data_IF_566134258134
#
_entry.id   IF_566134258134
#
_cell.length_a   1.000
_cell.length_b   1.000
_cell.length_c   1.000
_cell.angle_alpha   90.00
_cell.angle_beta   90.00
_cell.angle_gamma   90.00
#
_symmetry.space_group_name_H-M   'P 1'
#
loop_
_entity.id
_entity.type
_entity.pdbx_description
1 polymer ?
#
# COMPACT_ATOMS: atom_id res chain seq x y z
N UNK A 1 -4.97 45.32 -8.89
CA UNK A 1 -5.62 45.46 -7.85
C UNK A 1 -6.16 44.20 -6.95
N UNK A 2 -6.21 42.75 -7.87
CA UNK A 2 -7.18 41.43 -6.92
C UNK A 2 -6.22 41.03 -6.14
N UNK A 3 -5.48 40.60 -6.29
CA UNK A 3 -4.49 39.30 -5.59
C UNK A 3 -4.67 39.81 -3.69
N UNK A 4 -4.47 40.65 -3.97
CA UNK A 4 -3.91 41.29 -1.94
C UNK A 4 -5.24 40.68 -1.69
N UNK A 5 -6.32 41.93 -2.23
CA UNK A 5 -7.65 42.10 -1.39
C UNK A 5 -8.16 40.60 -1.40
N UNK A 6 -8.12 39.52 -2.13
CA UNK A 6 -8.94 38.05 -2.00
C UNK A 6 -7.76 37.72 -1.30
N UNK A 7 -6.32 38.02 -0.75
CA UNK A 7 -6.08 36.79 -0.02
C UNK A 7 -6.41 37.68 1.57
N UNK A 8 -6.55 38.62 1.83
CA UNK A 8 -7.10 38.89 2.90
C UNK A 8 -8.23 38.57 3.39
N UNK A 9 -9.40 38.49 2.26
CA UNK A 9 -10.64 37.78 2.43
C UNK A 9 -10.84 36.21 2.89
N UNK A 10 -9.82 35.71 2.48
CA UNK A 10 -9.86 34.19 3.04
C UNK A 10 -9.31 33.71 4.48
N UNK A 11 -9.00 34.13 5.37
CA UNK A 11 -9.16 34.31 6.63
C UNK A 11 -10.28 34.21 7.21
N UNK A 12 -10.93 35.29 7.28
CA UNK A 12 -12.41 35.36 7.54
C UNK A 12 -13.29 34.15 7.17
N UNK A 13 -13.05 33.72 6.28
CA UNK A 13 -13.63 32.92 5.28
C UNK A 13 -13.26 31.55 6.30
N UNK A 14 -12.19 31.29 5.99
CA UNK A 14 -11.79 30.07 7.19
C UNK A 14 -12.30 30.16 8.31
N UNK A 15 -12.35 31.09 8.88
CA UNK A 15 -12.87 31.14 10.45
C UNK A 15 -14.16 31.36 10.70
N UNK A 16 -14.95 31.46 9.29
CA UNK A 16 -16.61 31.33 9.10
C UNK A 16 -17.23 30.05 9.63
N UNK A 17 -16.04 29.04 8.91
CA UNK A 17 -16.50 27.26 9.12
C UNK A 17 -16.76 26.64 10.57
N UNK A 18 -16.22 27.88 11.58
CA UNK A 18 -16.50 27.68 12.87
C UNK A 18 -17.77 28.45 13.55
N UNK A 19 -18.19 29.28 13.18
CA UNK A 19 -19.92 29.74 12.71
C UNK A 19 -21.06 28.97 13.66
N UNK A 20 -21.66 29.68 14.33
CA UNK A 20 -22.99 29.09 14.81
C UNK A 20 -23.94 28.63 13.38
N UNK A 21 -23.78 29.14 12.63
CA UNK A 21 -24.92 29.36 11.52
C UNK A 21 -24.69 28.08 10.89
N UNK A 22 -25.13 27.44 10.61
CA UNK A 22 -24.70 26.38 9.02
C UNK A 22 -24.88 26.74 7.78
N UNK A 23 -25.64 27.80 7.40
CA UNK A 23 -25.68 28.57 6.09
C UNK A 23 -24.18 29.11 6.05
N UNK A 24 -24.10 29.78 7.22
CA UNK A 24 -22.93 30.51 6.70
C UNK A 24 -21.95 29.30 6.82
N UNK A 25 -21.25 28.48 7.21
CA UNK A 25 -20.85 27.32 7.07
C UNK A 25 -20.23 26.97 5.80
N UNK A 26 -21.82 26.27 5.26
CA UNK A 26 -21.92 25.70 4.31
C UNK A 26 -21.11 27.07 2.72
N UNK A 27 -21.74 28.04 2.75
CA UNK A 27 -21.29 28.92 1.98
C UNK A 27 -19.62 29.50 2.26
N UNK A 28 -19.30 29.49 3.16
CA UNK A 28 -17.92 29.41 3.04
C UNK A 28 -17.10 28.10 3.06
N UNK A 29 -17.40 26.92 2.52
CA UNK A 29 -16.67 25.80 2.38
C UNK A 29 -16.93 26.08 1.01
N UNK A 30 -18.30 26.58 0.26
CA UNK A 30 -18.34 26.16 -1.23
C UNK A 30 -17.44 27.30 -1.44
N UNK A 31 -17.41 28.48 -1.25
CA UNK A 31 -16.77 29.87 -1.86
C UNK A 31 -15.42 29.20 -1.74
N UNK A 32 -14.66 28.85 -0.40
CA UNK A 32 -13.26 28.03 -0.65
C UNK A 32 -12.91 27.00 -1.33
N UNK A 33 -13.33 26.30 -1.97
CA UNK A 33 -13.81 25.44 -2.87
C UNK A 33 -13.46 25.49 -4.51
N UNK A 34 -14.79 26.77 -4.21
CA UNK A 34 -14.59 27.31 -5.59
C UNK A 34 -13.03 28.18 -5.57
N UNK A 35 -12.71 28.92 -5.00
CA UNK A 35 -11.40 29.48 -4.77
C UNK A 35 -10.41 28.67 -4.80
N UNK A 36 -10.40 27.26 -4.52
CA UNK A 36 -9.21 26.22 -4.46
C UNK A 36 -9.11 25.97 -6.17
N UNK A 37 -10.06 26.06 -6.92
CA UNK A 37 -9.51 26.13 -8.55
C UNK A 37 -8.37 26.53 -8.85
N UNK A 38 -8.17 27.74 -8.68
CA UNK A 38 -6.92 28.17 -8.76
C UNK A 38 -5.79 27.84 -7.52
N UNK A 39 -5.00 26.77 -8.27
CA UNK A 39 -3.77 26.71 -7.48
C UNK A 39 -3.05 28.04 -6.11
N UNK A 40 -3.09 29.21 -6.47
CA UNK A 40 -2.41 30.12 -5.89
C UNK A 40 -3.32 30.09 -4.69
N UNK A 41 -4.46 30.35 -4.52
CA UNK A 41 -5.61 30.58 -3.90
C UNK A 41 -5.60 29.19 -2.78
N UNK A 42 -5.53 28.09 -3.41
CA UNK A 42 -5.74 26.38 -2.47
C UNK A 42 -4.02 26.56 -1.49
N UNK A 43 -3.36 26.86 -1.92
CA UNK A 43 -1.95 27.16 -1.39
C UNK A 43 -2.21 28.36 -0.32
N UNK A 44 -2.92 29.31 -0.15
CA UNK A 44 -3.06 30.02 0.89
C UNK A 44 -4.15 30.01 1.54
N UNK A 45 -4.88 28.75 1.30
CA UNK A 45 -6.25 28.98 2.16
C UNK A 45 -5.24 27.87 2.65
N UNK A 46 -4.64 26.44 2.24
CA UNK A 46 -4.06 25.10 2.91
C UNK A 46 -2.90 26.10 3.98
N UNK A 47 -2.16 27.23 3.22
CA UNK A 47 -1.71 27.66 4.73
C UNK A 47 -2.07 28.05 5.86
N UNK A 48 -3.13 28.26 5.85
CA UNK A 48 -4.47 29.17 6.86
C UNK A 48 -4.88 27.90 8.03
N UNK A 49 -4.27 26.44 7.70
CA UNK A 49 -5.15 25.43 7.97
C UNK A 49 -6.61 24.73 7.95
N UNK A 50 -6.93 25.10 6.91
CA UNK A 50 -7.97 24.77 6.45
C UNK A 50 -8.70 23.21 6.86
N UNK A 51 -8.10 22.39 6.71
CA UNK A 51 -8.11 20.85 6.90
C UNK A 51 -8.42 20.54 8.45
N UNK A 52 -8.04 21.35 9.53
CA UNK A 52 -8.06 21.52 10.84
C UNK A 52 -9.63 21.95 10.98
N UNK A 53 -9.34 23.13 10.20
CA UNK A 53 -11.09 24.06 10.03
C UNK A 53 -12.10 23.36 9.58
N UNK A 54 -12.33 22.61 8.99
CA UNK A 54 -12.99 21.47 8.13
C UNK A 54 -13.81 20.13 9.09
N UNK A 55 -12.67 19.74 10.41
CA UNK A 55 -12.75 18.99 11.26
C UNK A 55 -14.27 18.77 12.10
N UNK A 56 -14.41 20.05 12.06
CA UNK A 56 -16.13 20.25 12.90
C UNK A 56 -17.18 20.37 12.09
N UNK A 57 -16.99 20.91 10.94
CA UNK A 57 -18.11 20.85 10.10
C UNK A 57 -18.80 19.57 9.70
N UNK A 58 -17.32 18.57 9.44
CA UNK A 58 -17.73 17.13 8.93
C UNK A 58 -18.66 16.78 10.15
N UNK A 59 -18.98 16.77 11.51
CA UNK A 59 -19.48 16.37 12.68
C UNK A 59 -20.96 17.33 12.97
N UNK A 60 -21.20 18.18 11.88
CA UNK A 60 -22.55 18.70 11.40
C UNK A 60 -23.72 18.22 12.06
N UNK A 61 -24.96 17.75 12.43
CA UNK A 61 -26.15 17.59 12.01
C UNK A 61 -26.45 17.90 10.88
N UNK A 62 -26.54 19.12 10.40
CA UNK A 62 -26.68 19.18 9.09
C UNK A 62 -26.51 18.75 7.75
N UNK A 63 -27.12 18.26 6.83
CA UNK A 63 -26.80 17.47 5.97
C UNK A 63 -25.90 18.23 5.01
N UNK A 64 -26.55 19.90 4.71
CA UNK A 64 -25.53 20.65 3.68
C UNK A 64 -24.26 20.68 4.16
N UNK A 65 -24.35 21.00 5.22
CA UNK A 65 -22.86 21.66 6.23
C UNK A 65 -21.69 20.31 6.11
N UNK A 66 -22.47 19.03 6.46
CA UNK A 66 -21.50 17.99 5.87
C UNK A 66 -21.49 17.66 4.50
N UNK A 67 -22.27 17.54 3.89
CA UNK A 67 -22.04 17.68 2.23
C UNK A 67 -21.02 18.41 1.46
N UNK A 68 -21.17 20.11 2.21
CA UNK A 68 -19.98 20.75 1.55
C UNK A 68 -18.85 20.86 2.27
N UNK A 69 -18.62 20.35 3.62
CA UNK A 69 -17.51 20.05 4.35
C UNK A 69 -16.91 18.94 3.72
N UNK A 70 -17.18 17.70 3.36
CA UNK A 70 -16.85 16.66 2.83
C UNK A 70 -16.01 16.59 1.79
N UNK A 71 -16.90 18.02 0.33
CA UNK A 71 -16.40 18.12 -0.46
C UNK A 71 -15.07 19.30 -0.64
N UNK A 72 -15.09 20.09 0.46
CA UNK A 72 -14.29 20.97 0.59
C UNK A 72 -12.93 19.60 0.91
N UNK A 73 -13.27 19.29 1.84
CA UNK A 73 -12.03 18.02 2.12
C UNK A 73 -11.34 17.57 0.60
N UNK A 74 -12.06 16.88 -0.01
CA UNK A 74 -11.78 16.42 -1.25
C UNK A 74 -10.66 17.43 -2.34
N UNK A 75 -11.51 18.49 -2.09
CA UNK A 75 -11.03 19.83 -3.00
C UNK A 75 -9.18 19.98 -2.17
N UNK A 76 -9.16 19.85 -0.93
CA UNK A 76 -7.86 20.33 -0.52
C UNK A 76 -7.10 19.35 0.08
N UNK A 77 -7.44 17.55 0.02
CA UNK A 77 -6.70 16.44 0.33
C UNK A 77 -5.59 16.47 -0.76
N UNK A 78 -5.09 17.29 -1.49
CA UNK A 78 -4.20 17.03 -2.44
C UNK A 78 -2.86 16.57 -2.97
N UNK A 79 -2.17 17.05 -0.98
CA UNK A 79 -0.99 16.77 -0.94
C UNK A 79 -0.53 16.02 0.35
N UNK A 80 0.81 15.45 0.70
CA UNK A 80 0.50 14.69 2.21
C UNK A 80 0.35 15.37 3.28
N UNK A 81 0.67 16.83 3.50
CA UNK A 81 0.63 17.24 4.36
C UNK A 81 -0.83 17.88 4.49
N UNK A 82 -1.62 18.40 3.83
CA UNK A 82 -2.83 18.51 4.00
C UNK A 82 -3.99 17.28 4.59
N UNK A 83 -3.35 15.81 4.13
CA UNK A 83 -3.96 14.86 4.43
C UNK A 83 -3.16 14.74 6.10
N UNK A 84 -2.38 15.04 6.06
CA UNK A 84 -1.80 15.01 7.14
C UNK A 84 -1.98 15.33 8.68
N UNK A 85 -2.59 17.27 8.20
CA UNK A 85 -3.24 17.82 9.00
C UNK A 85 -4.94 17.29 9.11
N UNK A 86 -5.30 17.05 8.12
CA UNK A 86 -7.04 16.52 8.33
C UNK A 86 -6.91 15.26 9.36
N UNK A 87 -5.71 14.50 9.68
CA UNK A 87 -5.35 13.20 10.24
C UNK A 87 -4.69 13.48 11.91
N UNK A 88 -4.60 15.07 12.00
CA UNK A 88 -3.74 15.20 13.68
C UNK A 88 -5.48 15.64 13.30
N UNK A 89 -6.60 16.60 13.13
CA UNK A 89 -7.38 17.49 13.51
C UNK A 89 -8.33 16.16 13.94
N UNK A 90 -8.16 14.89 13.75
CA UNK A 90 -9.43 13.90 13.59
C UNK A 90 -10.18 13.56 12.49
N UNK A 91 -10.28 14.50 11.62
CA UNK A 91 -11.37 14.38 10.32
C UNK A 91 -11.44 13.14 10.03
N UNK A 92 -10.84 12.04 10.18
CA UNK A 92 -11.10 10.67 9.32
C UNK A 92 -12.42 9.97 10.11
N UNK A 93 -12.11 10.66 10.97
CA UNK A 93 -13.57 9.35 11.78
C UNK A 93 -14.76 9.95 11.48
N UNK A 94 -15.03 11.31 11.88
CA UNK A 94 -16.20 12.14 10.87
C UNK A 94 -16.07 11.84 9.68
N UNK A 95 -15.47 11.77 8.60
CA UNK A 95 -15.11 11.30 7.34
C UNK A 95 -15.78 10.50 7.33
N UNK A 96 -15.50 9.25 8.17
CA UNK A 96 -16.19 7.78 7.68
C UNK A 96 -17.10 7.83 8.00
N UNK A 97 -17.94 8.13 9.43
CA UNK A 97 -19.59 8.40 9.56
C UNK A 97 -20.30 8.68 8.68
N UNK A 98 -19.83 9.87 7.88
CA UNK A 98 -20.38 10.60 6.79
C UNK A 98 -20.87 9.30 5.63
N UNK A 99 -19.74 8.27 5.39
CA UNK A 99 -20.35 7.01 4.64
C UNK A 99 -21.59 6.57 4.64
N UNK A 100 -21.71 6.51 6.26
CA UNK A 100 -23.36 5.87 6.33
C UNK A 100 -24.49 6.78 5.88
N UNK A 101 -24.00 8.11 5.87
CA UNK A 101 -25.38 8.46 5.86
C UNK A 101 -26.44 8.38 4.49
N UNK A 102 -27.64 8.81 5.44
CA UNK A 102 -29.04 8.53 4.54
C UNK A 102 -29.10 9.46 3.46
N UNK A 103 -28.46 10.67 3.42
CA UNK A 103 -28.30 11.37 2.49
C UNK A 103 -26.66 11.27 1.14
N UNK A 104 -28.10 11.14 -0.14
CA UNK A 104 -26.86 10.66 -1.13
C UNK A 104 -25.75 11.88 -1.40
N UNK A 105 -26.30 13.13 -1.33
CA UNK A 105 -25.11 14.03 -1.53
C UNK A 105 -24.14 13.80 -0.78
N UNK A 106 -24.72 13.69 0.66
CA UNK A 106 -23.24 13.32 1.62
C UNK A 106 -21.96 11.97 1.71
N UNK A 107 -23.16 11.05 1.72
CA UNK A 107 -22.44 9.98 0.95
C UNK A 107 -21.41 10.40 0.03
N UNK A 108 -21.91 10.72 -0.57
CA UNK A 108 -21.32 10.75 -2.34
C UNK A 108 -20.20 11.76 -1.99
N UNK A 109 -19.89 12.70 -1.45
CA UNK A 109 -18.83 13.81 -1.30
C UNK A 109 -18.23 12.70 -0.17
N UNK A 110 -18.88 12.08 0.83
CA UNK A 110 -17.78 11.42 1.48
C UNK A 110 -16.94 10.25 1.30
N UNK A 111 -17.27 9.33 -0.15
CA UNK A 111 -16.82 8.64 -0.64
C UNK A 111 -15.62 9.55 -1.67
N UNK A 112 -15.88 10.50 -2.20
CA UNK A 112 -14.95 11.39 -2.97
C UNK A 112 -13.56 11.25 -2.09
N UNK A 113 -13.91 12.21 -1.01
CA UNK A 113 -12.87 12.83 0.12
C UNK A 113 -11.96 11.37 0.68
N UNK A 114 -12.54 10.58 0.99
CA UNK A 114 -12.14 8.85 1.35
C UNK A 114 -11.39 8.47 0.09
N UNK A 115 -12.03 8.55 -1.36
CA UNK A 115 -10.83 8.44 -2.69
C UNK A 115 -9.46 9.44 -2.50
N UNK A 116 -9.79 10.57 -2.29
CA UNK A 116 -8.34 11.41 -2.24
C UNK A 116 -7.22 11.07 -1.60
N UNK A 117 -7.93 11.02 -0.17
CA UNK A 117 -7.35 11.02 1.07
C UNK A 117 -6.34 9.37 1.37
N UNK A 118 -7.03 8.42 0.52
CA UNK A 118 -6.66 6.96 0.69
C UNK A 118 -5.58 7.03 -0.53
N UNK A 119 -4.63 8.47 -1.42
CA UNK A 119 -3.63 8.38 -1.86
C UNK A 119 -2.37 8.37 -1.71
N UNK A 120 -2.12 8.77 -0.21
CA UNK A 120 -1.39 8.26 0.40
C UNK A 120 -1.12 6.71 1.15
N UNK A 121 -0.12 6.49 1.34
CA UNK A 121 -0.37 4.66 2.73
C UNK A 121 -0.98 5.26 3.70
N UNK A 122 -0.23 6.09 4.56
CA UNK A 122 -0.44 6.55 5.91
C UNK A 122 -1.62 6.49 6.40
N UNK A 123 -2.65 7.30 5.64
CA UNK A 123 -3.75 8.03 5.69
C UNK A 123 -4.87 6.97 5.52
N UNK A 124 -4.46 5.99 3.86
CA UNK A 124 -5.00 4.64 3.43
C UNK A 124 -4.96 3.79 4.93
N UNK A 125 -4.11 3.09 5.26
CA UNK A 125 -3.67 3.02 6.67
C UNK A 125 -4.88 3.40 7.80
N UNK A 126 -5.01 4.34 8.35
CA UNK A 126 -5.62 4.61 9.11
C UNK A 126 -7.46 4.77 8.69
N UNK A 127 -7.71 4.79 7.48
CA UNK A 127 -8.85 4.87 7.12
C UNK A 127 -9.72 3.40 7.09
N UNK A 128 -8.48 2.07 6.40
CA UNK A 128 -8.55 0.95 6.54
C UNK A 128 -8.84 0.62 8.55
N UNK A 129 -8.03 1.12 9.41
CA UNK A 129 -8.54 0.83 10.86
C UNK A 129 -9.75 1.45 11.21
N UNK A 130 -9.80 2.55 10.85
CA UNK A 130 -11.46 2.95 10.98
C UNK A 130 -12.92 2.15 10.33
N UNK A 131 -12.47 0.83 9.63
CA UNK A 131 -13.62 0.84 8.97
C UNK A 131 -13.63 1.03 7.49
N UNK A 132 -13.16 1.90 6.88
CA UNK A 132 -13.50 2.12 5.78
C UNK A 132 -14.13 0.86 4.97
N UNK A 133 -13.03 0.31 4.89
CA UNK A 133 -12.93 -0.89 4.00
C UNK A 133 -14.08 -1.53 4.03
N UNK A 134 -14.90 -2.03 5.06
CA UNK A 134 -15.88 -2.82 5.37
C UNK A 134 -17.02 -2.27 4.89
N UNK A 135 -17.41 -0.81 5.09
CA UNK A 135 -18.22 -0.27 4.65
C UNK A 135 -18.59 0.18 3.18
N UNK A 136 -17.24 0.41 2.45
CA UNK A 136 -17.30 0.47 1.12
C UNK A 136 -17.75 -0.49 0.22
N UNK A 137 -17.39 -1.56 0.71
CA UNK A 137 -17.69 -2.91 0.35
C UNK A 137 -19.19 -3.23 0.62
N UNK A 138 -20.07 -2.36 1.82
CA UNK A 138 -21.22 -2.25 2.23
C UNK A 138 -21.58 -1.38 0.71
N UNK A 139 -21.25 -0.20 1.10
CA UNK A 139 -22.13 0.87 -0.22
C UNK A 139 -21.84 0.56 -1.69
N UNK A 140 -21.38 -0.62 -1.96
CA UNK A 140 -20.88 -1.28 -3.26
C UNK A 140 -21.78 -2.51 -3.72
N UNK A 141 -22.36 -3.39 -2.15
CA UNK A 141 -23.16 -4.10 -2.55
C UNK A 141 -24.51 -4.26 -2.65
N UNK A 142 -25.07 -2.31 -2.25
CA UNK A 142 -26.32 -2.08 -2.27
C UNK A 142 -26.43 -1.15 -3.91
N UNK A 143 -27.37 -1.37 -4.64
CA UNK A 143 -27.94 -0.32 -5.41
C UNK A 143 -28.19 0.37 -5.69
N UNK A 144 -28.78 0.95 -4.72
CA UNK A 144 -28.92 2.21 -4.13
C UNK A 144 -28.42 3.34 -3.48
N UNK A 145 -27.12 2.64 -2.80
CA UNK A 145 -26.23 3.33 -2.42
C UNK A 145 -25.28 3.87 -3.40
N UNK A 146 -24.83 2.33 -3.74
CA UNK A 146 -23.55 2.54 -4.75
C UNK A 146 -23.46 3.94 -5.66
N UNK A 147 -22.32 4.50 -5.72
CA UNK A 147 -21.76 5.40 -6.12
C UNK A 147 -20.73 5.36 -7.11
N UNK A 148 -19.71 5.94 -8.26
CA UNK A 148 -18.89 5.79 -8.83
C UNK A 148 -17.39 6.49 -8.04
N UNK A 149 -17.87 7.09 -7.07
CA UNK A 149 -16.44 7.37 -6.28
C UNK A 149 -16.85 6.38 -5.09
N UNK A 150 -17.51 5.50 -4.98
CA UNK A 150 -17.53 4.32 -3.50
C UNK A 150 -16.69 3.28 -3.99
N UNK A 151 -16.96 2.84 -5.47
CA UNK A 151 -16.07 1.90 -6.13
C UNK A 151 -14.70 2.36 -6.15
N UNK A 152 -14.56 3.31 -6.37
CA UNK A 152 -12.88 3.93 -6.56
C UNK A 152 -12.48 4.60 -5.40
N UNK A 153 -12.96 4.93 -3.92
CA UNK A 153 -12.61 4.72 -3.10
C UNK A 153 -11.82 3.51 -2.41
N UNK A 154 -13.03 2.46 -2.64
CA UNK A 154 -12.82 1.31 -2.78
C UNK A 154 -11.31 0.22 -3.13
N UNK A 155 -11.35 0.95 -4.63
CA UNK A 155 -9.71 0.35 -5.14
C UNK A 155 -8.99 0.82 -4.56
N UNK A 156 -9.27 2.35 -4.35
CA UNK A 156 -7.84 3.06 -3.88
C UNK A 156 -7.25 2.96 -2.48
N UNK A 157 -8.05 2.32 -1.33
CA UNK A 157 -7.83 2.00 -0.14
C UNK A 157 -7.06 0.56 -0.50
N UNK A 158 -7.27 -0.46 -1.50
CA UNK A 158 -6.94 -1.87 -1.86
C UNK A 158 -5.49 -1.59 -2.50
N UNK A 159 -5.44 0.03 -2.98
CA UNK A 159 -4.32 0.21 -3.80
C UNK A 159 -2.93 0.03 -2.72
N UNK A 160 -3.18 0.15 -1.70
CA UNK A 160 -2.16 0.00 -0.61
C UNK A 160 -1.96 -1.35 -0.05
N UNK A 161 -2.68 -2.54 -0.36
CA UNK A 161 -2.63 -3.23 0.25
C UNK A 161 -2.76 -4.82 -1.01
N UNK A 162 -1.70 -4.89 -2.09
CA UNK A 162 -2.25 -5.84 -3.22
C UNK A 162 -2.63 -7.12 -3.02
N UNK A 163 -2.13 -7.54 -1.94
CA UNK A 163 -3.00 -9.17 -1.67
C UNK A 163 -4.33 -8.91 -1.38
N UNK A 164 -4.49 -8.31 -0.72
CA UNK A 164 -6.03 -8.12 -0.29
C UNK A 164 -6.91 -7.32 -1.51
N UNK A 165 -6.30 -6.88 -2.70
CA UNK A 165 -6.96 -6.13 -3.04
C UNK A 165 -7.52 -7.28 -4.71
N UNK A 166 -6.18 -7.82 -4.43
CA UNK A 166 -5.97 -9.38 -5.45
C UNK A 166 -6.67 -10.16 -4.92
N UNK A 167 -7.11 -10.66 -3.84
CA UNK A 167 -7.74 -11.31 -3.37
C UNK A 167 -9.51 -11.48 -3.04
N UNK A 168 -9.70 -9.63 -3.16
CA UNK A 168 -11.08 -9.34 -3.15
C UNK A 168 -11.82 -9.02 -4.81
N UNK A 169 -10.47 -8.70 -5.45
CA UNK A 169 -11.14 -7.82 -6.80
C UNK A 169 -11.30 -8.77 -7.59
N UNK A 170 -10.09 -10.34 -7.72
CA UNK A 170 -9.60 -10.94 -8.79
C UNK A 170 -8.75 -10.34 -9.62
N UNK A 171 -8.20 -8.70 -9.47
CA UNK A 171 -7.11 -7.96 -10.53
C UNK A 171 -6.32 -7.11 -10.28
N UNK A 172 -5.37 -7.29 -10.64
CA UNK A 172 -4.76 -6.16 -10.59
C UNK A 172 -4.11 -6.04 -11.55
N UNK A 173 -3.64 -4.52 -11.94
CA UNK A 173 -3.65 -3.46 -12.92
C UNK A 173 -1.87 -3.61 -13.10
N UNK A 174 -1.60 -3.00 -14.88
CA UNK A 174 -0.28 -2.95 -14.74
C UNK A 174 0.46 -2.18 -14.05
N UNK A 175 -0.38 -1.28 -13.38
CA UNK A 175 0.24 0.32 -12.57
C UNK A 175 0.30 -0.49 -11.00
N UNK A 176 0.05 -2.12 -11.02
CA UNK A 176 0.22 -2.18 -9.30
C UNK A 176 1.48 -3.38 -9.57
N UNK A 177 2.03 -2.80 -8.95
CA UNK A 177 3.90 -3.93 -8.77
C UNK A 177 3.94 -4.22 -7.33
N UNK A 178 3.53 -5.90 -8.21
CA UNK A 178 3.39 -6.36 -6.70
C UNK A 178 5.36 -6.57 -5.52
N UNK A 179 5.41 -6.25 -5.10
CA UNK A 179 6.49 -6.15 -4.08
C UNK A 179 6.86 -7.09 -3.05
N UNK A 180 7.85 -7.14 -2.34
CA UNK A 180 8.36 -8.27 -1.45
C UNK A 180 7.27 -8.31 -0.13
N UNK A 181 6.33 -9.52 0.38
CA UNK A 181 5.18 -9.19 1.30
C UNK A 181 3.97 -9.60 0.77
N UNK A 182 4.21 -9.34 -0.49
CA UNK A 182 2.66 -9.81 -0.78
C UNK A 182 2.54 -11.43 -1.02
N UNK A 183 1.45 -12.01 -0.71
CA UNK A 183 0.95 -13.56 -0.83
C UNK A 183 -0.30 -13.13 -1.14
N UNK A 184 -0.92 -14.12 -1.98
CA UNK A 184 -2.06 -15.36 -2.50
C UNK A 184 -3.14 -15.94 -1.65
N UNK A 185 -3.59 -15.61 -0.90
CA UNK A 185 -4.67 -16.43 -0.58
C UNK A 185 -6.05 -17.04 -1.11
N UNK A 186 -6.11 -16.64 -2.47
CA UNK A 186 -7.01 -16.88 -3.16
C UNK A 186 -8.72 -15.98 -2.92
N UNK A 187 -9.04 -16.15 -3.87
CA UNK A 187 -10.57 -15.55 -3.78
C UNK A 187 -11.49 -15.42 -2.24
N UNK A 188 -11.48 -14.48 -1.93
CA UNK A 188 -12.24 -13.66 -0.69
C UNK A 188 -13.82 -13.45 -0.32
N UNK A 189 -14.38 -13.99 -0.58
CA UNK A 189 -15.86 -13.45 -0.43
C UNK A 189 -15.70 -12.29 0.29
N UNK A 190 -16.62 -11.38 0.14
CA UNK A 190 -17.02 -10.13 0.65
C UNK A 190 -17.76 -10.15 2.68
N UNK A 191 -17.39 -9.84 3.44
CA UNK A 191 -17.29 -9.99 4.36
C UNK A 191 -17.33 -10.67 5.34
N UNK A 192 -15.97 -11.44 4.43
CA UNK A 192 -14.85 -12.74 5.33
C UNK A 192 -13.77 -11.77 5.47
N UNK A 193 -13.11 -11.80 6.85
CA UNK A 193 -12.52 -11.26 7.26
C UNK A 193 -11.05 -11.66 6.51
N UNK A 194 -10.21 -10.56 5.95
CA UNK A 194 -8.93 -10.81 4.93
C UNK A 194 -7.43 -11.39 6.53
N UNK A 195 -6.88 -11.99 6.30
CA UNK A 195 -5.89 -11.99 7.34
C UNK A 195 -4.71 -12.12 7.01
N UNK A 196 -4.06 -11.86 8.14
CA UNK A 196 -2.60 -11.07 7.65
C UNK A 196 -1.55 -12.61 7.30
N UNK A 197 -0.33 -12.31 7.06
CA UNK A 197 0.37 -13.82 6.74
C UNK A 197 0.91 -14.34 8.17
N UNK A 198 0.91 -12.88 8.79
CA UNK A 198 1.79 -13.53 10.23
C UNK A 198 0.53 -14.71 10.81
N UNK A 199 -0.73 -14.03 10.43
CA UNK A 199 -1.62 -15.07 11.24
C UNK A 199 -2.02 -16.16 10.08
N UNK A 200 -1.81 -16.32 8.98
CA UNK A 200 -2.06 -17.43 8.08
C UNK A 200 -0.89 -18.25 8.16
N UNK A 201 0.10 -17.86 8.95
CA UNK A 201 1.76 -18.91 8.96
C UNK A 201 1.40 -19.72 10.45
N UNK A 202 0.52 -18.68 11.44
CA UNK A 202 0.49 -20.00 12.75
C UNK A 202 -0.66 -20.73 12.54
N UNK A 203 -1.16 -20.87 11.35
CA UNK A 203 -2.35 -22.18 11.46
C UNK A 203 -1.92 -23.31 11.31
N UNK A 204 -2.45 -23.88 11.64
CA UNK A 204 -1.74 -25.69 11.72
C UNK A 204 -2.37 -26.12 10.50
N UNK A 205 -1.43 -26.72 9.56
CA UNK A 205 -1.75 -27.63 8.37
C UNK A 205 -2.82 -27.87 7.82
N UNK A 206 -3.40 -27.15 6.97
CA UNK A 206 -5.19 -27.50 6.46
C UNK A 206 -4.73 -28.66 4.96
N UNK A 207 -5.62 -28.80 4.62
CA UNK A 207 -6.03 -29.20 3.43
C UNK A 207 -6.55 -28.06 2.41
N UNK A 208 -6.56 -27.31 2.95
CA UNK A 208 -6.77 -26.03 2.35
C UNK A 208 -6.20 -25.11 1.39
N UNK A 209 -5.98 -24.60 -0.05
CA UNK A 209 -5.15 -23.84 -0.64
C UNK A 209 -4.31 -23.20 -0.55
N UNK A 210 -3.25 -23.83 -1.20
CA UNK A 210 -1.49 -23.23 -0.84
C UNK A 210 -1.94 -21.69 -0.71
N UNK A 211 -1.25 -20.76 0.32
CA UNK A 211 -1.02 -19.24 0.20
C UNK A 211 0.83 -18.90 -0.29
N UNK A 212 0.15 -18.48 -1.62
CA UNK A 212 1.47 -18.44 -2.78
C UNK A 212 2.09 -17.02 -1.81
N UNK A 213 3.44 -17.19 -1.66
CA UNK A 213 3.91 -16.11 -0.63
C UNK A 213 5.35 -15.56 -1.49
N UNK A 214 5.64 -14.09 -1.79
CA UNK A 214 6.48 -13.72 -2.46
C UNK A 214 7.60 -12.66 -1.39
N UNK A 215 8.94 -12.96 -1.58
CA UNK A 215 9.90 -12.57 -0.57
C UNK A 215 11.09 -12.43 -1.44
N UNK A 216 11.97 -11.94 -2.15
CA UNK A 216 12.60 -12.32 -2.75
C UNK A 216 13.76 -11.16 -2.12
N UNK A 217 13.64 -10.12 -1.09
CA UNK A 217 14.37 -9.33 -0.09
C UNK A 217 15.61 -10.59 0.41
N UNK A 218 16.53 -10.85 0.35
CA UNK A 218 17.87 -10.99 1.61
C UNK A 218 17.47 -11.03 2.67
N UNK A 219 17.51 -11.30 3.41
CA UNK A 219 17.61 -10.54 5.03
C UNK A 219 18.59 -10.12 5.02
N UNK A 220 18.03 -8.79 5.32
CA UNK A 220 19.51 -7.70 6.53
C UNK A 220 20.30 -8.23 7.11
N UNK A 221 21.15 -8.48 7.18
CA UNK A 221 21.67 -8.67 8.57
C UNK A 221 21.66 -8.24 9.56
N UNK A 222 20.43 -9.16 10.79
CA UNK A 222 20.54 -8.76 12.09
C UNK A 222 21.52 -7.79 12.70
N UNK A 223 21.32 -6.54 12.74
CA UNK A 223 22.34 -5.41 13.04
C UNK A 223 22.30 -5.59 14.41
N UNK A 224 23.89 -6.15 14.30
CA UNK A 224 24.32 -6.50 15.51
C UNK A 224 24.48 -5.31 16.20
N UNK A 225 23.71 -5.04 17.32
CA UNK A 225 23.97 -3.95 18.00
C UNK A 225 25.15 -3.66 18.77
N UNK A 226 25.80 -3.03 18.24
CA UNK A 226 27.47 -2.97 18.69
C UNK A 226 27.88 -2.23 19.72
N UNK A 227 27.46 -2.47 20.96
CA UNK A 227 27.14 -1.13 22.14
C UNK A 227 28.87 -0.80 22.31
N UNK A 228 29.13 0.50 21.57
CA UNK A 228 30.30 1.24 21.70
C UNK A 228 30.88 1.57 23.35
N UNK A 229 31.51 1.27 23.98
CA UNK A 229 32.25 1.85 25.21
C UNK A 229 32.41 3.09 25.34
N UNK A 230 32.15 3.87 26.10
CA UNK A 230 32.07 5.56 26.49
C UNK A 230 33.91 5.87 26.09
N UNK A 231 34.11 6.93 25.23
CA UNK A 231 35.01 7.94 25.81
C UNK A 231 34.89 9.52 26.33
N UNK A 232 35.45 9.37 27.73
CA UNK A 232 34.71 11.03 28.07
C UNK A 232 35.67 11.99 27.27
N UNK A 233 34.78 13.32 26.84
CA UNK A 233 34.72 14.54 26.29
C UNK A 233 34.04 15.40 26.57
N UNK A 234 34.78 16.29 27.09
CA UNK A 234 33.65 17.78 27.61
C UNK A 234 33.77 18.75 26.86
N UNK A 235 32.53 19.26 26.82
CA UNK A 235 32.64 20.64 25.48
C UNK A 235 31.57 21.74 26.71
N UNK A 236 32.43 22.81 26.62
CA UNK A 236 31.90 23.76 27.18
C UNK A 236 31.67 24.70 26.36
N UNK A 237 30.29 25.28 26.90
CA UNK A 237 29.30 26.22 25.80
C UNK A 237 29.61 27.36 26.80
N UNK A 238 29.72 28.95 26.39
CA UNK A 238 29.85 29.94 27.36
C UNK A 238 28.07 30.38 27.05
N UNK A 239 27.67 30.86 28.28
CA UNK A 239 26.11 31.56 28.77
C UNK A 239 26.34 33.24 28.94
N UNK A 240 25.97 33.55 28.35
CA UNK A 240 25.78 35.34 28.36
C UNK A 240 24.51 35.56 29.53
N UNK A 241 24.91 35.61 30.88
CA UNK A 241 24.25 36.30 32.17
C UNK A 241 24.13 35.50 33.28
N UNK A 242 24.55 35.70 34.23
CA UNK A 242 24.18 35.27 35.41
C UNK A 242 23.22 34.02 35.96
N UNK A 243 24.53 33.12 37.09
CA UNK A 243 24.33 32.64 38.23
C UNK A 243 23.45 31.51 37.84
N UNK A 244 24.10 30.24 38.02
CA UNK A 244 24.42 28.95 38.76
C UNK A 244 24.66 27.58 37.67
N UNK A 245 25.67 27.54 37.51
CA UNK A 245 26.74 25.90 36.78
C UNK A 245 26.15 24.91 37.91
N UNK A 246 25.06 24.10 36.99
CA UNK A 246 24.78 22.85 37.09
C UNK A 246 25.47 21.84 36.23
N UNK A 247 26.26 20.94 36.87
CA UNK A 247 26.79 19.91 35.83
C UNK A 247 26.32 18.95 34.93
N UNK A 248 25.08 18.99 34.09
CA UNK A 248 24.60 18.31 33.33
C UNK A 248 25.36 17.04 32.56
N UNK A 249 25.13 15.82 32.99
CA UNK A 249 25.68 14.66 32.76
C UNK A 249 24.80 13.98 31.11
N UNK A 250 25.33 14.47 30.07
CA UNK A 250 24.65 14.04 28.86
C UNK A 250 25.00 12.50 28.51
N UNK A 251 24.13 11.63 28.20
CA UNK A 251 24.21 9.87 28.06
C UNK A 251 23.56 10.28 26.52
N UNK A 252 24.40 9.43 25.69
CA UNK A 252 23.59 9.15 24.35
C UNK A 252 23.66 8.00 23.74
N UNK A 253 22.49 7.40 23.45
CA UNK A 253 22.20 6.15 23.15
C UNK A 253 22.26 6.60 21.33
N UNK A 254 23.45 5.97 20.21
CA UNK A 254 23.01 5.80 18.74
C UNK A 254 22.16 4.23 17.89
N UNK A 255 21.18 4.81 17.62
CA UNK A 255 21.04 3.57 17.13
C UNK A 255 20.42 4.03 15.57
N UNK A 256 20.81 3.53 14.56
CA UNK A 256 21.08 3.66 12.75
C UNK A 256 19.76 2.83 12.85
N UNK A 257 19.10 4.01 11.89
CA UNK A 257 17.63 3.26 11.13
C UNK A 257 17.83 4.18 9.86
N UNK A 258 17.51 3.63 8.42
CA UNK A 258 17.70 4.15 7.28
C UNK A 258 18.88 5.19 7.25
N UNK A 259 19.69 4.87 7.44
CA UNK A 259 21.25 6.04 7.39
C UNK A 259 20.67 7.48 8.28
N UNK A 260 20.21 7.17 8.89
CA UNK A 260 19.88 8.28 9.79
C UNK A 260 20.27 8.03 11.63
N UNK A 261 21.24 8.65 12.00
CA UNK A 261 21.67 8.93 13.54
C UNK A 261 20.18 9.72 14.64
N UNK A 262 19.85 8.30 15.07
CA UNK A 262 18.85 9.24 15.94
C UNK A 262 19.42 8.42 17.67
N UNK A 263 20.25 10.12 18.09
CA UNK A 263 20.56 10.21 19.54
C UNK A 263 19.45 10.26 20.33
N UNK A 264 19.20 9.32 21.42
CA UNK A 264 18.43 9.13 22.53
C UNK A 264 19.08 10.03 23.70
N UNK A 265 18.53 11.46 24.08
CA UNK A 265 19.29 12.16 25.61
C UNK A 265 18.98 11.86 26.85
N UNK A 266 19.01 11.47 27.43
CA UNK A 266 18.44 11.40 28.96
C UNK A 266 18.86 12.36 29.64
N UNK A 267 17.84 13.03 30.43
CA UNK A 267 17.98 13.93 31.32
C UNK A 267 17.57 13.22 32.77
N UNK A 268 18.86 13.05 33.64
CA UNK A 268 18.97 12.30 35.22
C UNK A 268 18.94 14.00 35.69
N UNK A 269 17.66 14.46 36.17
CA UNK A 269 17.50 15.38 37.42
C UNK A 269 18.47 14.84 38.72
N UNK A 270 19.66 15.69 39.26
CA UNK A 270 20.13 15.20 40.02
C UNK A 270 19.15 15.83 41.62
N UNK A 271 18.58 14.82 41.89
CA UNK A 271 17.96 14.96 43.53
C UNK A 271 19.36 14.58 44.40
N UNK A 272 19.30 15.82 45.54
CA UNK A 272 20.53 15.77 46.31
C UNK A 272 20.11 14.96 47.21
N UNK A 273 21.12 13.33 47.42
CA UNK A 273 21.24 12.34 48.00
C UNK A 273 20.86 11.22 48.19
N UNK A 274 21.07 10.50 47.00
CA UNK A 274 21.10 9.37 46.60
C UNK A 274 22.49 8.40 46.20
N UNK A 275 23.04 7.26 46.89
CA UNK A 275 24.59 6.79 46.37
C UNK A 275 24.62 6.02 45.39
N UNK A 276 25.77 6.28 44.61
CA UNK A 276 25.69 5.74 43.27
C UNK A 276 25.41 4.70 42.78
N UNK A 277 25.39 3.35 43.72
CA UNK A 277 25.56 2.24 43.33
C UNK A 277 23.87 1.95 43.16
N UNK A 278 22.58 3.07 43.56
CA UNK A 278 21.47 3.00 43.38
C UNK A 278 20.95 3.79 41.85
N UNK A 279 22.26 4.82 41.63
CA UNK A 279 21.37 5.33 40.10
C UNK A 279 21.91 4.51 38.79
N UNK A 280 23.12 3.30 39.45
CA UNK A 280 23.68 2.73 38.08
C UNK A 280 22.27 1.29 37.99
N UNK A 281 21.52 1.15 39.29
CA UNK A 281 20.40 0.31 39.09
C UNK A 281 19.18 0.91 38.31
N UNK A 282 18.99 2.34 38.72
CA UNK A 282 17.86 2.68 38.01
C UNK A 282 18.00 3.06 36.61
N UNK A 283 18.80 3.21 35.95
CA UNK A 283 19.81 3.55 34.64
C UNK A 283 19.65 1.80 33.98
N UNK A 284 20.17 1.15 34.67
CA UNK A 284 19.96 -0.56 34.07
C UNK A 284 18.70 -1.05 34.23
N UNK A 285 17.37 -0.69 34.90
CA UNK A 285 16.33 -0.41 34.75
C UNK A 285 15.46 0.11 33.75
N UNK A 286 15.75 1.22 33.72
CA UNK A 286 15.79 2.35 32.48
C UNK A 286 15.91 1.72 30.83
N UNK A 287 17.05 1.63 31.20
CA UNK A 287 17.40 0.18 30.09
C UNK A 287 16.83 -0.86 29.48
N UNK A 288 16.36 -1.59 30.37
CA UNK A 288 15.65 -2.87 31.11
C UNK A 288 14.89 -2.92 30.30
N UNK A 289 13.65 -1.65 30.41
CA UNK A 289 12.11 -1.27 30.03
C UNK A 289 12.33 -1.09 29.09
N UNK A 290 13.56 0.02 28.57
CA UNK A 290 12.99 0.73 26.95
C UNK A 290 13.80 -0.59 26.13
N UNK A 291 14.71 -1.77 26.85
CA UNK A 291 14.81 -3.46 25.72
C UNK A 291 13.50 -3.86 25.67
N UNK A 292 13.14 -3.80 26.99
CA UNK A 292 11.93 -4.59 27.22
C UNK A 292 10.59 -4.19 26.17
N UNK A 293 10.23 -2.56 25.60
CA UNK A 293 9.41 -2.24 24.74
C UNK A 293 9.67 -2.04 23.30
N UNK A 294 11.20 -1.78 23.66
CA UNK A 294 11.75 -2.17 21.82
C UNK A 294 11.40 -3.55 21.35
N UNK A 295 12.17 -4.45 22.33
CA UNK A 295 11.84 -6.14 22.23
C UNK A 295 10.42 -6.24 21.82
N UNK A 296 9.45 -5.59 22.60
CA UNK A 296 8.49 -6.24 22.13
C UNK A 296 7.37 -5.13 20.48
N UNK A 297 8.04 -4.16 20.63
CA UNK A 297 7.64 -4.06 19.22
C UNK A 297 8.47 -4.78 18.10
N UNK A 298 9.45 -5.72 18.60
CA UNK A 298 10.55 -6.35 17.76
C UNK A 298 10.14 -7.81 17.29
N UNK A 299 8.99 -8.47 17.50
CA UNK A 299 8.57 -9.51 17.36
C UNK A 299 7.59 -9.43 16.20
N UNK A 300 7.83 -8.70 15.57
CA UNK A 300 7.33 -8.85 14.12
C UNK A 300 7.73 -10.04 13.19
N UNK A 301 7.36 -11.29 12.76
CA UNK A 301 7.47 -12.51 12.23
C UNK A 301 7.77 -11.99 10.59
N UNK A 302 9.21 -11.86 10.69
CA UNK A 302 9.79 -11.58 9.30
C UNK A 302 9.67 -13.28 8.52
N UNK A 303 8.76 -12.64 7.22
CA UNK A 303 8.38 -13.70 6.45
C UNK A 303 9.96 -14.46 6.10
N UNK A 304 10.27 -15.84 5.47
CA UNK A 304 11.62 -16.26 5.33
C UNK A 304 12.13 -15.59 3.90
N UNK A 305 13.60 -15.51 3.01
CA UNK A 305 13.94 -15.05 2.13
C UNK A 305 13.97 -16.38 1.20
N UNK A 306 13.18 -15.92 -0.46
CA UNK A 306 13.21 -16.62 -0.93
C UNK A 306 14.15 -16.48 -2.39
N UNK A 307 15.56 -17.22 -1.86
CA UNK A 307 16.24 -17.39 -2.53
C UNK A 307 16.46 -17.71 -4.07
N UNK A 308 15.76 -18.85 -4.23
CA UNK A 308 15.16 -19.24 -5.40
C UNK A 308 14.62 -17.96 -6.39
N UNK A 309 13.58 -17.10 -6.07
CA UNK A 309 12.82 -16.19 -6.25
C UNK A 309 14.00 -15.24 -6.71
N UNK A 310 14.77 -14.84 -5.94
CA UNK A 310 15.91 -14.01 -6.00
C UNK A 310 16.99 -14.33 -7.42
N UNK A 311 17.14 -15.47 -7.24
CA UNK A 311 18.06 -16.24 -8.46
C UNK A 311 17.12 -15.83 -9.70
N UNK A 312 16.16 -16.08 -10.01
CA UNK A 312 14.52 -16.15 -11.42
C UNK A 312 14.91 -14.67 -11.69
N UNK A 313 14.56 -13.71 -10.82
CA UNK A 313 14.70 -12.43 -11.28
C UNK A 313 16.66 -12.33 -11.76
N UNK A 314 17.42 -12.41 -10.73
CA UNK A 314 18.44 -12.32 -11.34
C UNK A 314 18.69 -12.45 -13.30
N UNK A 315 18.64 -13.67 -13.07
CA UNK A 315 18.48 -14.21 -14.48
C UNK A 315 17.93 -13.61 -15.35
N UNK A 316 16.37 -13.44 -15.34
CA UNK A 316 15.59 -12.77 -16.43
C UNK A 316 15.91 -11.21 -16.26
N UNK A 317 16.76 -10.31 -15.47
CA UNK A 317 17.02 -9.24 -15.75
C UNK A 317 18.75 -9.16 -16.51
N UNK A 318 19.34 -9.99 -16.47
CA UNK A 318 20.28 -10.50 -17.70
C UNK A 318 19.97 -11.00 -18.80
N UNK A 319 18.86 -11.42 -18.97
CA UNK A 319 18.54 -12.41 -20.01
C UNK A 319 17.50 -11.41 -20.68
N UNK A 320 16.53 -11.19 -19.87
CA UNK A 320 15.45 -10.57 -20.81
C UNK A 320 15.24 -9.39 -20.91
N UNK A 321 15.73 -8.26 -20.18
CA UNK A 321 15.93 -7.15 -19.84
C UNK A 321 16.42 -6.43 -20.79
N UNK A 322 17.89 -6.98 -21.53
CA UNK A 322 17.98 -6.32 -22.91
C UNK A 322 17.66 -6.96 -24.04
N UNK A 323 16.51 -7.16 -23.92
CA UNK A 323 15.78 -7.58 -25.29
C UNK A 323 15.38 -6.19 -25.95
N UNK A 324 15.21 -6.36 -27.72
CA UNK A 324 14.91 -5.02 -28.23
C UNK A 324 13.64 -4.35 -27.76
N UNK A 325 12.52 -5.20 -28.07
CA UNK A 325 11.36 -5.10 -27.89
C UNK A 325 10.51 -5.69 -26.61
N UNK A 326 9.63 -4.80 -26.20
CA UNK A 326 8.33 -5.23 -25.15
C UNK A 326 8.04 -6.60 -25.72
N UNK A 327 7.22 -6.18 -27.17
CA UNK A 327 6.90 -8.23 -26.93
C UNK A 327 7.86 -9.34 -27.24
N UNK A 328 9.20 -8.46 -27.61
CA UNK A 328 10.25 -10.04 -27.55
C UNK A 328 10.43 -10.63 -25.76
N UNK A 329 10.34 -9.26 -24.98
CA UNK A 329 10.75 -9.52 -23.35
C UNK A 329 9.46 -10.32 -23.29
N UNK A 330 8.28 -9.98 -23.52
CA UNK A 330 6.99 -10.35 -23.12
C UNK A 330 6.82 -12.52 -23.22
N UNK A 331 7.35 -12.70 -24.26
CA UNK A 331 7.50 -13.89 -25.11
C UNK A 331 8.57 -14.53 -24.55
N UNK A 332 9.97 -14.21 -24.27
CA UNK A 332 10.97 -14.63 -23.55
C UNK A 332 10.52 -14.73 -21.94
N UNK A 333 9.98 -14.22 -21.17
CA UNK A 333 9.59 -13.88 -20.09
C UNK A 333 8.05 -15.10 -20.00
N UNK A 334 7.46 -15.07 -20.61
CA UNK A 334 6.43 -16.47 -20.44
C UNK A 334 6.89 -17.77 -20.72
N UNK A 335 8.10 -17.82 -21.40
CA UNK A 335 8.67 -19.26 -21.78
C UNK A 335 9.81 -19.57 -20.62
N UNK A 336 10.37 -18.94 -20.12
CA UNK A 336 11.09 -18.85 -18.97
C UNK A 336 10.44 -19.16 -17.73
N UNK A 337 9.25 -18.63 -18.06
CA UNK A 337 8.07 -19.02 -16.48
C UNK A 337 7.55 -20.14 -16.53
N UNK A 338 7.32 -20.44 -17.74
CA UNK A 338 6.89 -21.89 -18.34
C UNK A 338 7.93 -23.12 -17.99
N UNK A 339 9.37 -22.88 -18.16
CA UNK A 339 10.32 -23.45 -18.00
C UNK A 339 10.46 -24.08 -16.35
N UNK A 340 10.69 -22.99 -15.82
CA UNK A 340 10.92 -22.92 -14.40
C UNK A 340 9.61 -23.75 -13.39
N UNK A 341 8.59 -23.61 -14.27
CA UNK A 341 7.36 -24.56 -13.52
C UNK A 341 6.94 -25.72 -14.20
N UNK A 342 7.48 -26.54 -14.89
CA UNK A 342 7.32 -27.41 -15.65
C UNK A 342 7.33 -27.81 -17.25
N UNK A 343 7.65 -26.58 -17.52
CA UNK A 343 7.75 -26.65 -19.28
C UNK A 343 6.18 -26.44 -19.65
N UNK A 344 6.34 -26.79 -20.86
CA UNK A 344 4.64 -26.70 -21.59
C UNK A 344 3.96 -27.73 -21.90
N UNK A 345 2.66 -27.18 -21.60
CA UNK A 345 1.58 -28.80 -20.99
C UNK A 345 0.33 -28.71 -22.27
N UNK A 346 0.65 -29.79 -22.98
CA UNK A 346 -0.17 -30.52 -24.04
C UNK A 346 -1.97 -30.37 -23.21
N UNK A 347 -2.83 -29.65 -24.07
CA UNK A 347 -4.29 -29.28 -23.48
C UNK A 347 -4.71 -30.55 -22.74
N UNK A 348 -4.83 -31.36 -23.41
CA UNK A 348 -5.55 -32.90 -23.36
C UNK A 348 -4.82 -33.54 -21.34
N UNK A 349 -3.49 -33.04 -21.68
CA UNK A 349 -2.62 -34.14 -20.52
C UNK A 349 -2.79 -32.77 -19.38
N UNK A 350 -3.54 -31.95 -18.94
CA UNK A 350 -3.67 -31.55 -18.43
C UNK A 350 -4.10 -32.01 -16.72
N UNK A 351 -4.68 -32.82 -16.75
CA UNK A 351 -5.09 -33.95 -15.87
C UNK A 351 -4.12 -34.90 -15.30
N UNK A 352 -2.64 -35.26 -16.33
CA UNK A 352 -1.72 -35.91 -15.60
C UNK A 352 -0.74 -34.88 -15.05
N UNK A 353 -0.83 -33.76 -15.17
CA UNK A 353 -0.18 -32.60 -14.38
C UNK A 353 -0.22 -33.00 -12.98
N UNK A 354 0.46 -33.24 -11.79
CA UNK A 354 0.55 -33.58 -10.59
C UNK A 354 1.16 -32.61 -9.94
N UNK A 355 0.56 -31.27 -10.14
CA UNK A 355 0.72 -29.92 -9.44
C UNK A 355 0.04 -30.18 -8.16
N UNK A 356 -0.84 -30.33 -7.77
CA UNK A 356 -1.46 -30.83 -6.16
C UNK A 356 -0.53 -31.51 -5.42
N UNK A 357 -0.11 -32.67 -5.99
CA UNK A 357 1.28 -33.31 -5.41
C UNK A 357 2.40 -33.11 -5.08
N UNK A 358 2.97 -32.24 -5.86
CA UNK A 358 4.13 -31.01 -5.90
C UNK A 358 4.05 -29.97 -4.58
N UNK A 359 2.64 -28.93 -4.78
CA UNK A 359 2.50 -28.12 -3.62
C UNK A 359 2.62 -28.87 -2.60
N UNK A 360 1.76 -29.72 -2.15
CA UNK A 360 1.33 -30.79 -1.06
C UNK A 360 2.73 -31.25 -0.29
N UNK A 361 3.78 -31.53 -1.19
CA UNK A 361 4.91 -32.14 0.04
C UNK A 361 5.92 -31.04 -0.01
N UNK A 362 5.57 -29.72 -0.56
CA UNK A 362 5.92 -28.71 0.20
C UNK A 362 5.51 -27.75 1.16
N UNK A 363 4.36 -28.11 1.30
CA UNK A 363 3.21 -27.86 2.69
C UNK A 363 3.87 -28.97 3.99
N UNK A 364 3.73 -30.15 3.58
CA UNK A 364 4.67 -31.00 4.35
C UNK A 364 5.65 -30.70 4.90
N UNK A 365 6.96 -30.53 4.09
CA UNK A 365 8.12 -29.87 3.93
C UNK A 365 8.03 -28.64 5.00
N UNK A 366 7.38 -27.58 4.02
CA UNK A 366 7.60 -26.71 5.65
C UNK A 366 6.56 -26.78 6.70
N UNK A 367 5.98 -27.41 6.63
CA UNK A 367 4.59 -27.82 8.06
C UNK A 367 3.63 -26.34 7.93
N UNK A 368 3.50 -25.40 7.15
CA UNK A 368 2.66 -24.61 6.78
C UNK A 368 1.99 -24.54 5.31
N UNK A 369 0.89 -23.79 5.82
CA UNK A 369 -0.20 -23.29 4.17
C UNK A 369 0.87 -22.52 3.30
N UNK A 370 1.84 -22.14 3.78
CA UNK A 370 2.54 -20.51 3.19
C UNK A 370 3.72 -21.48 2.25
N UNK A 371 3.62 -20.89 1.23
CA UNK A 371 4.36 -21.48 -0.17
C UNK A 371 5.43 -20.71 -1.02
N UNK A 372 6.30 -19.93 -0.41
CA UNK A 372 7.24 -19.53 -1.58
C UNK A 372 7.27 -19.43 -2.86
N UNK A 373 7.32 -18.65 -3.35
CA UNK A 373 6.98 -18.70 -4.95
C UNK A 373 7.82 -19.93 -5.70
N UNK A 374 9.34 -19.58 -5.26
CA UNK A 374 10.21 -20.43 -5.91
C UNK A 374 10.32 -21.70 -5.35
N UNK A 375 9.73 -21.87 -4.42
CA UNK A 375 9.55 -23.79 -4.40
C UNK A 375 8.64 -24.46 -5.66
N UNK A 376 7.88 -23.28 -6.23
CA UNK A 376 6.54 -24.51 -6.83
C UNK A 376 7.65 -24.55 -7.91
N UNK A 377 8.04 -26.00 -8.64
CA UNK A 377 8.57 -26.33 -9.80
C UNK A 377 7.31 -27.43 -10.85
N UNK A 378 6.07 -27.21 -10.23
CA UNK A 378 5.37 -27.77 -11.00
C UNK A 378 4.03 -26.40 -10.48
N UNK A 379 3.62 -25.51 -12.06
CA UNK A 379 2.68 -25.02 -11.41
C UNK A 379 1.29 -24.58 -12.64
N UNK A 380 -0.05 -24.56 -12.44
CA UNK A 380 -0.52 -23.93 -12.97
C UNK A 380 -0.78 -22.73 -13.48
N UNK A 381 -2.08 -22.26 -14.16
CA UNK A 381 -2.35 -20.98 -14.44
C UNK A 381 -2.16 -20.17 -13.73
N UNK A 382 -2.15 -20.30 -12.27
CA UNK A 382 -2.37 -18.92 -11.22
C UNK A 382 -0.96 -18.94 -10.47
N UNK A 383 -0.17 -20.30 -10.31
CA UNK A 383 0.92 -20.24 -10.27
C UNK A 383 2.13 -19.54 -11.15
N UNK A 384 2.09 -20.07 -12.46
CA UNK A 384 2.31 -19.40 -13.70
C UNK A 384 2.40 -17.50 -14.07
N UNK A 385 0.73 -17.29 -13.78
CA UNK A 385 0.18 -15.82 -13.93
C UNK A 385 1.10 -15.25 -12.26
N UNK A 386 1.43 -15.50 -11.71
CA UNK A 386 1.57 -14.66 -10.43
C UNK A 386 3.37 -14.50 -10.88
N UNK A 387 3.94 -15.98 -11.00
CA UNK A 387 5.28 -15.62 -11.31
C UNK A 387 5.81 -14.61 -11.85
N UNK A 388 4.75 -14.79 -13.40
CA UNK A 388 5.18 -14.16 -14.35
C UNK A 388 5.24 -12.39 -14.13
N UNK A 389 3.81 -11.91 -13.29
CA UNK A 389 3.22 -10.88 -12.64
C UNK A 389 4.93 -10.25 -11.78
N UNK A 390 4.96 -10.89 -11.19
CA UNK A 390 6.39 -10.67 -10.00
C UNK A 390 7.48 -10.46 -10.87
N UNK A 391 7.45 -11.47 -11.76
CA UNK A 391 9.11 -10.69 -12.82
C UNK A 391 8.94 -9.95 -13.36
N UNK A 392 7.99 -9.76 -14.36
CA UNK A 392 7.33 -8.86 -15.18
C UNK A 392 7.76 -7.32 -14.69
N UNK A 393 7.21 -6.98 -13.15
CA UNK A 393 7.02 -5.85 -11.79
C UNK A 393 8.60 -5.48 -11.60
N UNK A 394 9.33 -6.40 -11.82
CA UNK A 394 11.08 -6.24 -11.16
C UNK A 394 11.76 -6.17 -12.23
N UNK A 395 11.55 -6.50 -13.86
CA UNK A 395 12.02 -6.25 -15.02
C UNK A 395 11.36 -4.88 -15.51
N UNK A 396 10.28 -4.58 -15.26
CA UNK A 396 9.45 -3.15 -16.05
C UNK A 396 8.93 -3.10 -16.82
N UNK A 397 8.40 -4.69 -16.90
CA UNK A 397 7.51 -5.02 -17.77
C UNK A 397 6.00 -4.98 -17.07
N UNK A 398 5.46 -3.99 -17.88
CA UNK A 398 3.78 -3.92 -17.86
C UNK A 398 2.95 -4.48 -17.99
N UNK A 399 2.42 -5.55 -16.94
CA UNK A 399 1.26 -6.40 -17.48
C UNK A 399 0.18 -6.44 -16.40
N UNK A 400 -1.45 -6.51 -16.39
CA UNK A 400 -2.18 -7.41 -15.62
C UNK A 400 -2.28 -8.28 -15.03
N UNK A 401 -2.79 -8.73 -14.27
CA UNK A 401 -3.07 -10.32 -13.61
C UNK A 401 -3.97 -10.35 -13.24
N UNK A 402 -4.88 -11.18 -13.61
CA UNK A 402 -6.10 -11.51 -13.91
C UNK A 402 -6.67 -12.86 -13.51
N UNK A 403 -7.67 -13.07 -12.24
CA UNK A 403 -8.07 -14.34 -11.65
C UNK A 403 -9.32 -14.64 -12.55
N UNK A 404 -9.41 -16.13 -13.00
CA UNK A 404 -10.63 -16.14 -13.72
C UNK A 404 -11.55 -17.66 -13.07
N UNK A 405 -12.18 -17.98 -13.09
CA UNK A 405 -12.76 -19.02 -12.66
C UNK A 405 -12.05 -20.44 -12.72
N UNK A 406 -12.58 -21.50 -11.29
CA UNK A 406 -11.73 -22.34 -11.13
C UNK A 406 -10.68 -22.60 -11.00
N UNK A 407 -9.82 -21.51 -10.30
CA UNK A 407 -8.33 -21.75 -10.22
C UNK A 407 -7.56 -21.34 -11.82
N UNK A 408 -8.37 -20.60 -12.53
CA UNK A 408 -7.45 -20.08 -13.62
C UNK A 408 -6.79 -18.41 -13.42
N UNK A 409 -5.77 -18.31 -13.78
CA UNK A 409 -5.48 -16.84 -14.04
C UNK A 409 -4.30 -16.60 -14.77
N UNK A 410 -4.63 -15.31 -15.50
CA UNK A 410 -3.48 -14.81 -16.52
C UNK A 410 -2.70 -13.49 -16.88
N UNK A 411 -2.23 -13.57 -17.07
CA UNK A 411 -1.48 -12.05 -17.67
C UNK A 411 -2.27 -11.15 -18.78
N UNK A 412 -1.90 -10.04 -18.83
CA UNK A 412 -2.58 -9.15 -20.22
C UNK A 412 -1.90 -7.96 -20.40
N UNK A 413 -1.24 -7.97 -21.48
CA UNK A 413 0.39 -6.80 -22.01
C UNK A 413 -0.51 -5.78 -22.73
N UNK A 414 -0.30 -4.89 -22.34
CA UNK A 414 -0.58 -3.79 -23.68
C UNK A 414 0.72 -3.77 -24.72
N UNK A 415 0.34 -4.25 -25.92
CA UNK A 415 1.67 -4.30 -27.07
C UNK A 415 0.73 -3.15 -28.45
N UNK A 416 2.00 -2.59 -28.85
CA UNK A 416 1.43 -2.11 -30.30
C UNK A 416 1.80 -3.03 -31.37
N UNK A 417 0.90 -3.37 -32.40
CA UNK A 417 1.77 -3.98 -33.57
C UNK A 417 1.75 -3.51 -34.32
N UNK A 418 2.64 -3.85 -35.24
CA UNK A 418 3.98 -3.70 -36.36
C UNK A 418 2.52 -2.74 -37.37
N UNK A 419 2.92 -1.78 -38.04
CA UNK A 419 2.05 -1.41 -39.29
C UNK A 419 1.41 -2.02 -40.12
N UNK A 420 0.76 -2.40 -40.33
CA UNK A 420 0.04 -3.03 -41.67
C UNK A 420 0.86 -2.40 -42.80
N UNK A 421 1.62 -2.62 -43.62
CA UNK A 421 2.15 -2.13 -44.84
C UNK A 421 3.78 -1.59 -44.92
N UNK A 422 4.20 -1.40 -43.52
CA UNK A 422 5.89 -1.06 -43.22
C UNK A 422 5.30 0.70 -43.66
N UNK A 423 4.42 1.18 -42.81
CA UNK A 423 4.31 2.90 -43.27
C UNK A 423 5.16 3.25 -41.98
N UNK A 424 6.19 3.38 -41.83
CA UNK A 424 7.17 4.07 -40.86
C UNK A 424 6.37 5.23 -40.42
N UNK A 425 5.91 5.22 -39.11
CA UNK A 425 5.62 6.71 -38.30
C UNK A 425 3.84 6.58 -38.36
N UNK A 426 2.98 5.35 -38.59
CA UNK A 426 1.72 5.56 -38.21
C UNK A 426 1.72 4.39 -37.03
N UNK A 427 1.72 4.75 -35.74
CA UNK A 427 1.63 4.28 -34.20
C UNK A 427 0.08 3.99 -34.33
N UNK A 428 -0.36 2.90 -33.75
CA UNK A 428 -1.66 1.88 -34.40
C UNK A 428 -1.98 2.04 -32.76
N UNK A 429 -2.75 2.43 -32.09
CA UNK A 429 -3.42 2.02 -30.82
C UNK A 429 -2.60 0.98 -30.40
N UNK A 430 -2.12 0.67 -28.68
CA UNK A 430 -2.08 -0.39 -28.09
C UNK A 430 -3.23 -1.43 -28.26
N UNK A 431 -3.20 -2.57 -28.54
CA UNK A 431 -3.59 -3.49 -28.49
C UNK A 431 -3.58 -4.48 -27.12
N UNK A 432 -5.03 -5.00 -26.30
CA UNK A 432 -4.52 -6.01 -24.90
C UNK A 432 -4.39 -7.51 -25.57
N UNK A 433 -3.10 -8.45 -25.15
CA UNK A 433 -2.65 -9.31 -25.50
C UNK A 433 -3.22 -10.45 -23.64
N UNK A 434 -3.66 -11.43 -24.17
CA UNK A 434 -3.42 -12.91 -23.25
C UNK A 434 -2.17 -12.88 -23.25
N UNK A 435 -1.32 -13.57 -22.32
CA UNK A 435 -0.16 -14.07 -22.56
C UNK A 435 -0.29 -16.01 -22.53
N UNK A 436 -0.28 -16.66 -23.00
CA UNK A 436 0.11 -18.12 -22.92
C UNK A 436 1.14 -18.55 -22.18
N UNK A 437 0.80 -19.07 -20.89
CA UNK A 437 1.14 -19.83 -20.37
C UNK A 437 1.53 -21.09 -19.76
N UNK A 438 0.79 -21.93 -20.12
CA UNK A 438 0.19 -22.66 -20.59
C UNK A 438 0.91 -24.11 -21.76
N UNK A 439 0.07 -23.77 -22.87
CA UNK A 439 -0.11 -24.34 -23.75
C UNK A 439 0.98 -24.24 -24.68
N UNK A 440 1.04 -23.02 -25.17
CA UNK A 440 1.92 -22.25 -25.66
C UNK A 440 2.77 -21.24 -24.92
N UNK A 441 3.67 -21.10 -24.95
CA UNK A 441 4.08 -20.28 -23.57
C UNK A 441 4.67 -19.13 -24.48
N UNK A 442 4.68 -18.08 -24.09
CA UNK A 442 4.98 -16.82 -25.17
C UNK A 442 3.85 -16.54 -26.60
N UNK A 443 2.62 -17.50 -26.43
CA UNK A 443 1.71 -17.16 -27.43
C UNK A 443 1.11 -15.78 -26.93
N UNK A 444 0.93 -14.68 -27.79
CA UNK A 444 0.03 -13.89 -27.61
C UNK A 444 -1.34 -13.63 -28.31
N UNK A 445 -2.30 -14.06 -27.21
CA UNK A 445 -3.69 -14.25 -28.02
C UNK A 445 -4.37 -12.92 -27.35
N UNK A 446 -4.96 -12.36 -28.82
CA UNK A 446 -5.50 -11.06 -28.80
C UNK A 446 -6.98 -11.34 -27.98
N UNK A 447 -6.96 -10.19 -27.51
CA UNK A 447 -7.94 -9.91 -26.22
C UNK A 447 -9.37 -9.87 -27.32
N UNK A 448 -10.45 -10.63 -26.83
CA UNK A 448 -11.72 -10.44 -27.85
C UNK A 448 -11.75 -11.72 -28.93
N UNK A 449 -10.35 -12.03 -28.87
CA UNK A 449 -10.58 -13.44 -30.13
C UNK A 449 -11.19 -14.89 -29.40
N UNK A 450 -11.73 -15.75 -30.24
CA UNK A 450 -12.26 -16.72 -29.78
C UNK A 450 -10.90 -17.61 -28.90
N UNK A 451 -10.64 -17.98 -29.14
CA UNK A 451 -9.22 -18.10 -28.76
C UNK A 451 -8.90 -17.80 -27.33
N UNK A 452 -9.07 -16.52 -27.15
CA UNK A 452 -8.53 -15.47 -25.93
C UNK A 452 -9.71 -16.21 -24.40
N UNK A 453 -11.45 -16.13 -25.41
CA UNK A 453 -11.94 -17.05 -24.64
C UNK A 453 -12.09 -18.81 -24.20
N UNK A 454 -11.68 -19.26 -25.29
CA UNK A 454 -10.91 -20.52 -24.63
C UNK A 454 -10.25 -20.57 -24.11
N UNK A 455 -9.25 -19.94 -23.49
CA UNK A 455 -8.10 -19.70 -22.57
C UNK A 455 -8.63 -19.39 -21.43
N UNK A 456 -9.55 -18.58 -21.18
CA UNK A 456 -10.33 -18.41 -19.88
C UNK A 456 -11.03 -19.28 -19.63
N UNK A 457 -11.95 -20.22 -20.62
CA UNK A 457 -12.50 -20.81 -19.80
C UNK A 457 -12.43 -22.56 -20.21
N UNK A 458 -11.58 -22.82 -20.97
CA UNK A 458 -11.88 -24.40 -20.67
C UNK A 458 -10.88 -25.25 -19.72
#
# INVERSE_FOLDING_TARGET
ASGVAEAEAIEPLVNTLNAERDGAIANAATVLTNLATQEPFRISIQSRGIMSALAEPLRSTNSHVQSKAAFAVAAFACDADARTELRNAGGLGPLIELLHSKNKEVRRNACLAVMVCASDEITAVELCRLGALDILEEINLSIVHKNNYSESALEKLLDNNLSQKYSRMGYLSSSNIITDGFYDCGQIKPGVKFLSLEELSTQELTDHRAIIFINAKPEEDTITTTIMPFREGGIYMPNSRGSFNIPVQIESLSCQRDGVYVFFFFYVRKGKGKKEEEKTKEVTQIISKVQDEINLESSHWLPPPDFILLDYINNASKTILPLTTTREQVVALAQFVADKMGGPIERDKLHDFSWELHISEIEFELKCNVVPIGKVKKGTFYHRALLFKVIADRIGIRCSLVRGEYNRAWNEVQLVDDSPQGITGLLLPPQKYIVDLMFEPGFLIKQGSAEADQYKHI
#
